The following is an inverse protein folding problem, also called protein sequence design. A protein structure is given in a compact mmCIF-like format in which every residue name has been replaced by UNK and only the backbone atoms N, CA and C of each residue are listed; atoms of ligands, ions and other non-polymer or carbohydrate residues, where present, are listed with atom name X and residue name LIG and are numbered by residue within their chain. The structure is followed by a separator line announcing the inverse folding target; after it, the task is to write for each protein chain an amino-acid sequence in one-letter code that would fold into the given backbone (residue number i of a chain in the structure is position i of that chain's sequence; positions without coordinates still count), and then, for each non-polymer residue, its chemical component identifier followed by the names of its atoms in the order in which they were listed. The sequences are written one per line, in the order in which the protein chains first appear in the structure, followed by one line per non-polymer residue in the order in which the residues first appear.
data_IF_437817004276
#
_entry.id   IF_437817004276
#
_cell.length_a   1.000
_cell.length_b   1.000
_cell.length_c   1.000
_cell.angle_alpha   90.00
_cell.angle_beta   90.00
_cell.angle_gamma   90.00
#
_symmetry.space_group_name_H-M   'P 1'
#
loop_
_entity.id
_entity.type
_entity.pdbx_description
1 polymer ?
#
# COMPACT_ATOMS: atom_id res chain seq x y z
N UNK A 1 -1.08 -23.40 16.88
CA UNK A 1 -1.79 -22.39 15.73
C UNK A 1 -1.76 -20.96 16.27
N UNK A 2 -0.43 -20.19 15.88
CA UNK A 2 0.18 -18.98 16.40
C UNK A 2 -0.30 -17.91 15.12
N UNK A 3 -1.30 -18.04 15.29
CA UNK A 3 -2.19 -16.61 14.41
C UNK A 3 -1.97 -15.23 15.09
N UNK A 4 -1.34 -14.32 14.13
CA UNK A 4 -0.70 -13.09 14.09
C UNK A 4 -2.77 -12.37 14.31
N UNK A 5 -2.92 -11.81 15.54
CA UNK A 5 -4.23 -10.96 16.16
C UNK A 5 -3.94 -10.37 16.05
N UNK A 6 -5.06 -9.23 14.86
CA UNK A 6 -5.22 -7.50 14.89
C UNK A 6 -6.81 -7.83 16.21
N UNK A 7 -6.41 -7.21 16.79
CA UNK A 7 -7.65 -6.52 17.53
C UNK A 7 -7.81 -5.56 17.88
N UNK A 8 -8.98 -4.75 17.15
CA UNK A 8 -9.55 -3.18 17.58
C UNK A 8 -10.14 -3.34 18.69
N UNK A 9 -9.65 -1.98 19.55
CA UNK A 9 -9.82 -1.80 20.97
C UNK A 9 -10.17 -0.07 20.53
N UNK A 10 -11.04 0.23 20.71
CA UNK A 10 -11.68 1.94 20.74
C UNK A 10 -10.80 2.33 19.70
N UNK A 11 -10.37 2.26 18.47
CA UNK A 11 -9.87 3.33 17.35
C UNK A 11 -8.15 3.17 17.71
N UNK A 12 -7.55 1.96 18.25
CA UNK A 12 -6.48 1.74 18.62
C UNK A 12 -6.31 0.67 17.64
N UNK A 13 -6.12 0.32 16.44
CA UNK A 13 -5.62 -0.91 15.54
C UNK A 13 -3.90 -1.57 16.60
N UNK A 14 -4.26 -2.47 17.23
CA UNK A 14 -2.42 -2.82 17.53
C UNK A 14 -2.39 -4.14 16.90
N UNK A 15 -1.53 -4.38 16.13
CA UNK A 15 -0.78 -5.21 15.30
C UNK A 15 -0.18 -6.06 16.58
N UNK A 16 0.17 -6.93 16.53
CA UNK A 16 0.60 -8.08 17.21
C UNK A 16 1.03 -9.52 16.28
N UNK A 17 2.52 -8.97 16.09
CA UNK A 17 3.08 -10.10 15.36
C UNK A 17 3.44 -11.17 16.37
N UNK A 18 2.78 -11.91 16.33
CA UNK A 18 3.89 -13.27 17.63
C UNK A 18 4.91 -13.64 16.01
N UNK A 19 6.05 -13.71 16.15
CA UNK A 19 6.93 -14.14 15.88
C UNK A 19 7.29 -15.69 15.35
N UNK A 20 6.10 -16.39 14.61
CA UNK A 20 6.40 -17.87 13.93
C UNK A 20 7.78 -17.81 13.20
N UNK A 21 8.45 -18.94 14.51
CA UNK A 21 9.48 -19.50 14.11
C UNK A 21 9.40 -20.61 13.39
N UNK A 22 9.68 -20.66 12.08
CA UNK A 22 9.83 -21.69 11.03
C UNK A 22 10.26 -22.90 11.85
N UNK A 23 9.75 -24.20 11.80
CA UNK A 23 10.41 -25.44 11.86
C UNK A 23 11.48 -25.63 10.78
N UNK A 24 12.22 -26.40 10.78
CA UNK A 24 13.28 -27.37 9.99
C UNK A 24 12.21 -27.52 8.60
N UNK A 25 10.81 -28.81 8.73
CA UNK A 25 10.44 -28.82 8.19
C UNK A 25 9.62 -28.48 7.53
N UNK A 26 9.38 -27.04 7.97
CA UNK A 26 8.54 -26.02 7.07
C UNK A 26 9.36 -24.96 6.41
N UNK A 27 10.50 -24.84 6.56
CA UNK A 27 11.91 -24.65 6.27
C UNK A 27 11.85 -25.22 4.73
N UNK A 28 11.91 -26.41 4.82
CA UNK A 28 12.34 -27.20 3.77
C UNK A 28 11.26 -27.47 2.59
N UNK A 29 10.09 -27.11 3.27
CA UNK A 29 8.65 -26.98 2.58
C UNK A 29 8.66 -26.49 1.62
N UNK A 30 9.04 -25.24 2.32
CA UNK A 30 9.55 -23.68 1.33
C UNK A 30 10.39 -23.47 0.54
N UNK A 31 11.62 -24.35 0.25
CA UNK A 31 12.72 -24.27 -0.57
C UNK A 31 12.17 -25.63 -1.19
N UNK A 32 11.07 -26.75 -1.20
CA UNK A 32 10.47 -27.34 -2.28
C UNK A 32 9.58 -25.77 -2.48
N UNK A 33 8.48 -26.00 -1.94
CA UNK A 33 7.57 -25.36 -3.00
C UNK A 33 8.53 -24.01 -3.93
N UNK A 34 9.70 -23.51 -3.67
CA UNK A 34 10.07 -22.47 -4.18
C UNK A 34 11.01 -22.79 -5.03
N UNK A 35 11.26 -24.14 -5.37
CA UNK A 35 12.09 -24.85 -6.49
C UNK A 35 10.99 -25.19 -7.56
N UNK A 36 9.81 -25.54 -6.78
CA UNK A 36 8.35 -25.56 -7.99
C UNK A 36 7.99 -24.72 -8.57
N UNK A 37 8.11 -24.04 -8.50
CA UNK A 37 7.51 -22.54 -9.07
C UNK A 37 6.49 -22.02 -7.63
N UNK A 38 6.32 -22.62 -7.24
CA UNK A 38 4.64 -22.06 -6.31
C UNK A 38 4.60 -20.89 -5.21
N UNK A 39 3.61 -20.86 -5.72
CA UNK A 39 3.37 -19.43 -4.70
C UNK A 39 3.12 -19.50 -3.09
N UNK A 40 3.34 -18.41 -2.23
CA UNK A 40 3.08 -18.75 -0.39
C UNK A 40 2.19 -17.72 -0.32
N UNK A 41 1.00 -18.28 0.19
CA UNK A 41 0.02 -17.29 0.44
C UNK A 41 -0.49 -17.25 2.23
N UNK A 42 -0.89 -16.18 2.23
CA UNK A 42 -1.34 -15.42 3.41
C UNK A 42 -3.09 -15.00 3.81
N UNK A 43 -3.60 -15.84 4.38
CA UNK A 43 -4.94 -15.53 4.82
C UNK A 43 -5.12 -14.67 5.78
N UNK A 44 -5.80 -13.76 5.93
CA UNK A 44 -6.51 -12.92 7.15
C UNK A 44 -8.09 -12.72 7.15
N UNK A 45 -8.84 -13.45 8.71
CA UNK A 45 -10.49 -13.71 8.42
C UNK A 45 -10.66 -11.93 8.47
N UNK A 46 -11.37 -11.65 7.73
CA UNK A 46 -12.30 -10.80 7.41
C UNK A 46 -13.78 -11.04 8.36
N UNK A 47 -14.43 -10.00 8.85
CA UNK A 47 -15.81 -9.80 8.97
C UNK A 47 -16.90 -10.52 7.92
N UNK A 48 -17.38 -11.13 8.90
CA UNK A 48 -18.62 -12.46 8.48
C UNK A 48 -17.48 -13.79 7.64
N UNK A 49 -16.81 -14.58 8.36
CA UNK A 49 -16.42 -16.05 8.15
C UNK A 49 -15.34 -15.46 6.47
N UNK A 50 -15.20 -14.68 5.99
CA UNK A 50 -14.93 -14.10 4.81
C UNK A 50 -13.12 -14.22 4.93
N UNK A 51 -12.82 -14.63 4.05
CA UNK A 51 -10.90 -15.00 3.79
C UNK A 51 -10.32 -13.59 2.64
N UNK A 52 -9.93 -12.65 3.63
CA UNK A 52 -8.47 -11.76 2.25
C UNK A 52 -7.61 -12.62 2.33
N UNK A 53 -6.94 -13.03 1.01
CA UNK A 53 -5.78 -13.70 0.78
C UNK A 53 -4.80 -12.81 -0.16
N UNK A 54 -3.71 -13.00 0.17
CA UNK A 54 -2.82 -12.36 -0.75
C UNK A 54 -1.68 -13.82 -0.80
N UNK A 55 -1.00 -13.77 -2.05
CA UNK A 55 0.23 -14.76 -2.17
C UNK A 55 1.39 -14.47 -3.09
N UNK A 56 2.21 -14.22 -2.92
CA UNK A 56 3.70 -13.94 -3.74
C UNK A 56 4.34 -15.66 -4.18
N UNK A 57 5.62 -15.64 -5.17
CA UNK A 57 6.54 -16.59 -5.51
C UNK A 57 6.95 -17.18 -3.79
N UNK A 58 7.16 -18.22 -3.55
CA UNK A 58 7.86 -18.85 -2.02
C UNK A 58 9.66 -18.36 -2.33
N UNK A 59 9.98 -18.64 -3.69
CA UNK A 59 11.69 -18.19 -3.98
C UNK A 59 11.49 -16.57 -3.82
N UNK A 60 10.82 -15.63 -4.03
CA UNK A 60 10.78 -14.17 -3.21
C UNK A 60 10.90 -14.15 -2.12
N UNK A 61 10.95 -14.73 -0.48
CA UNK A 61 11.23 -14.76 0.60
C UNK A 61 12.16 -15.19 0.56
N UNK A 62 12.63 -16.61 -0.57
CA UNK A 62 14.17 -16.99 0.12
C UNK A 62 15.18 -15.80 -0.60
N UNK A 63 14.73 -15.30 -1.40
CA UNK A 63 15.73 -13.77 -2.03
C UNK A 63 15.67 -12.87 -0.81
N UNK A 64 14.67 -13.05 -0.65
CA UNK A 64 14.95 -11.55 0.56
C UNK A 64 15.52 -11.85 1.49
N UNK A 65 16.22 -13.23 1.86
CA UNK A 65 16.26 -13.03 3.10
C UNK A 65 15.63 -14.05 4.69
N UNK A 66 14.66 -14.37 3.87
CA UNK A 66 13.26 -14.26 4.61
C UNK A 66 12.44 -12.99 5.41
N UNK A 67 12.57 -12.20 4.57
CA UNK A 67 11.57 -10.63 4.88
C UNK A 67 10.66 -10.60 4.18
N UNK A 68 9.75 -10.47 4.82
CA UNK A 68 8.70 -10.23 4.34
C UNK A 68 7.76 -8.96 4.76
N UNK A 69 7.34 -8.05 3.98
CA UNK A 69 6.29 -7.26 4.31
C UNK A 69 4.79 -7.24 3.81
N UNK A 70 3.70 -6.77 5.12
CA UNK A 70 2.27 -7.01 4.86
C UNK A 70 1.68 -6.01 4.82
N UNK A 71 1.27 -5.28 3.84
CA UNK A 71 0.30 -4.25 4.49
C UNK A 71 -1.45 -4.21 4.30
N UNK A 72 -1.95 -4.39 5.08
CA UNK A 72 -3.26 -4.26 5.51
C UNK A 72 -3.92 -3.09 5.31
N UNK A 73 -4.61 -2.81 4.12
CA UNK A 73 -5.81 -1.88 4.27
C UNK A 73 -7.08 -1.96 4.69
N UNK A 74 -7.56 -1.12 4.95
CA UNK A 74 -8.78 -1.14 6.04
C UNK A 74 -9.65 0.02 5.65
N UNK A 75 -11.28 0.17 6.27
CA UNK A 75 -12.00 0.71 5.64
C UNK A 75 -11.64 2.33 6.75
N UNK A 76 -12.58 3.02 6.23
CA UNK A 76 -13.21 4.24 7.35
C UNK A 76 -13.57 3.95 8.79
N UNK A 77 -14.09 2.27 9.09
CA UNK A 77 -14.44 1.74 10.49
C UNK A 77 -13.20 1.24 11.24
N UNK A 78 -12.47 1.07 10.09
CA UNK A 78 -11.14 -0.22 10.87
C UNK A 78 -11.26 -1.26 10.74
N UNK A 79 -11.96 -1.90 9.80
CA UNK A 79 -12.06 -3.52 8.79
C UNK A 79 -11.33 -3.84 7.96
N UNK A 80 -10.52 -4.42 7.90
CA UNK A 80 -9.95 -4.78 6.76
C UNK A 80 -10.72 -4.91 5.79
N UNK A 81 -10.10 -4.45 4.25
CA UNK A 81 -10.61 -4.64 3.26
C UNK A 81 -9.76 -5.61 2.24
N UNK A 82 -7.89 -5.42 2.14
CA UNK A 82 -7.32 -5.73 1.99
C UNK A 82 -5.97 -6.19 2.07
N UNK A 83 -5.16 -7.03 1.74
CA UNK A 83 -4.00 -7.47 2.09
C UNK A 83 -2.79 -7.32 0.82
N UNK A 84 -1.85 -6.36 1.16
CA UNK A 84 -1.03 -6.92 0.08
C UNK A 84 1.01 -7.24 -0.03
N UNK A 85 1.36 -8.28 -0.29
CA UNK A 85 2.45 -8.48 0.22
C UNK A 85 3.37 -8.63 -0.48
N UNK A 86 4.77 -8.22 0.14
CA UNK A 86 5.67 -7.39 -0.44
C UNK A 86 7.09 -8.13 0.06
N UNK A 87 8.03 -8.48 -0.44
CA UNK A 87 9.50 -8.65 -0.38
C UNK A 87 10.33 -7.53 -0.92
N UNK A 88 11.68 -6.86 -0.35
CA UNK A 88 13.08 -6.09 -0.51
C UNK A 88 13.30 -6.64 -2.11
N UNK A 89 13.42 -7.63 -2.12
CA UNK A 89 13.67 -8.70 -3.58
C UNK A 89 12.60 -9.08 -4.02
N UNK A 90 12.36 -9.13 -5.50
CA UNK A 90 11.95 -9.63 -6.29
C UNK A 90 11.75 -10.96 -7.46
N UNK A 91 13.36 -10.64 -7.37
CA UNK A 91 14.06 -11.82 -8.39
C UNK A 91 14.57 -12.77 -7.98
N UNK A 92 13.65 -14.04 -8.46
CA UNK A 92 14.53 -15.56 -7.92
C UNK A 92 15.42 -16.09 -8.65
N UNK A 93 16.19 -15.18 -9.24
CA UNK A 93 17.91 -15.74 -9.50
C UNK A 93 18.61 -16.36 -8.46
N UNK A 94 18.76 -16.34 -7.09
CA UNK A 94 19.27 -16.60 -6.06
C UNK A 94 18.97 -18.31 -6.36
N UNK A 95 20.67 -19.13 -5.66
CA UNK A 95 20.57 -20.34 -5.91
C UNK A 95 20.45 -20.88 -4.75
N UNK A 96 19.06 -21.41 -5.03
CA UNK A 96 18.22 -21.86 -3.89
C UNK A 96 18.95 -23.40 -3.34
N UNK A 97 19.85 -23.74 -3.72
CA UNK A 97 20.50 -24.96 -3.68
C UNK A 97 21.10 -25.51 -1.69
N UNK A 98 21.60 -24.15 -1.78
CA UNK A 98 22.89 -24.50 -0.67
C UNK A 98 23.13 -23.39 0.40
N UNK A 99 22.77 -22.58 0.34
CA UNK A 99 22.56 -21.75 1.24
C UNK A 99 20.90 -21.23 2.44
N UNK A 100 20.48 -22.25 2.24
CA UNK A 100 18.95 -22.16 2.91
C UNK A 100 18.65 -22.77 4.17
N UNK A 101 19.36 -23.65 5.09
CA UNK A 101 19.86 -23.89 6.49
C UNK A 101 20.07 -22.69 7.68
N UNK A 102 21.07 -21.69 6.43
CA UNK A 102 21.46 -20.72 7.36
C UNK A 102 20.79 -19.42 7.33
N UNK A 103 19.51 -19.34 6.96
CA UNK A 103 18.89 -18.37 6.93
C UNK A 103 17.68 -18.44 8.36
N UNK A 104 17.64 -16.89 8.32
CA UNK A 104 17.65 -16.19 10.04
C UNK A 104 16.14 -16.42 9.57
N UNK A 105 15.26 -17.07 11.09
CA UNK A 105 13.79 -17.03 10.97
C UNK A 105 13.01 -15.76 9.94
N UNK A 106 11.54 -16.22 9.66
CA UNK A 106 11.38 -15.06 8.73
C UNK A 106 10.67 -14.09 9.24
N UNK A 107 11.16 -12.68 9.26
CA UNK A 107 10.71 -11.58 9.67
C UNK A 107 9.40 -11.46 8.76
N UNK A 108 8.77 -10.87 9.71
CA UNK A 108 7.43 -10.55 8.85
C UNK A 108 7.26 -8.74 9.38
N UNK A 109 7.40 -7.67 8.63
CA UNK A 109 6.80 -6.28 8.73
C UNK A 109 5.74 -6.50 8.33
N UNK A 110 5.14 -5.62 9.73
CA UNK A 110 3.43 -5.51 9.20
C UNK A 110 2.63 -3.93 9.11
N UNK A 111 2.61 -3.21 8.14
CA UNK A 111 1.98 -2.15 7.67
C UNK A 111 0.52 -1.77 7.70
N UNK A 112 0.27 -0.81 8.05
CA UNK A 112 -1.39 -0.22 8.13
C UNK A 112 -1.79 0.50 7.36
N UNK A 113 -2.32 0.15 6.42
CA UNK A 113 -2.95 1.62 5.01
C UNK A 113 -3.83 2.09 4.95
N UNK A 114 -4.39 2.94 5.84
CA UNK A 114 -5.40 3.88 6.34
C UNK A 114 -6.04 4.39 5.00
N UNK A 115 -7.41 4.84 4.67
CA UNK A 115 -7.81 5.77 3.42
C UNK A 115 -7.33 7.11 4.21
N UNK A 116 -6.95 7.72 3.05
CA UNK A 116 -6.97 9.10 2.82
C UNK A 116 -7.61 10.05 2.51
N UNK A 117 -7.93 11.19 2.92
CA UNK A 117 -8.99 11.99 2.14
C UNK A 117 -8.31 12.32 0.84
N UNK A 118 -8.82 12.81 -0.12
CA UNK A 118 -8.60 13.07 -1.07
C UNK A 118 -8.18 14.53 -0.89
N UNK A 119 -7.17 15.68 -2.06
CA UNK A 119 -6.70 16.88 -1.94
C UNK A 119 -8.14 17.77 -2.07
N UNK A 120 -8.53 18.46 -1.37
CA UNK A 120 -9.66 19.40 -1.62
C UNK A 120 -9.15 20.17 -3.03
N UNK A 121 -10.45 20.18 -4.24
CA UNK A 121 -10.11 21.58 -5.02
C UNK A 121 -10.08 21.94 -5.25
N UNK A 122 -9.01 22.98 -6.17
CA UNK A 122 -8.63 24.05 -6.41
C UNK A 122 -9.29 25.17 -6.61
N UNK A 123 -10.60 25.30 -6.07
CA UNK A 123 -11.40 26.34 -6.15
C UNK A 123 -10.94 27.72 -5.53
N UNK A 124 -9.73 27.99 -4.88
CA UNK A 124 -8.97 29.31 -4.88
C UNK A 124 -8.65 30.01 -6.01
N UNK A 125 -7.80 28.84 -6.26
CA UNK A 125 -7.19 29.54 -7.55
C UNK A 125 -8.21 29.71 -9.01
N UNK A 126 -9.35 29.40 -8.72
CA UNK A 126 -9.93 29.55 -9.96
C UNK A 126 -10.92 30.87 -9.94
N UNK A 127 -11.22 31.05 -8.43
CA UNK A 127 -11.86 32.18 -8.30
C UNK A 127 -10.85 33.64 -8.41
N UNK A 128 -9.67 33.22 -8.02
CA UNK A 128 -8.34 34.51 -8.08
C UNK A 128 -8.47 34.48 -9.62
N UNK A 129 -8.62 33.61 -10.62
CA UNK A 129 -8.46 33.58 -12.02
C UNK A 129 -10.10 34.39 -12.39
N UNK A 130 -11.03 34.11 -12.02
CA UNK A 130 -12.43 34.78 -12.34
C UNK A 130 -12.33 36.48 -11.43
N UNK A 131 -11.66 36.87 -10.69
CA UNK A 131 -11.39 38.00 -9.92
C UNK A 131 -10.81 38.66 -11.05
N UNK A 132 -9.52 38.63 -11.66
CA UNK A 132 -9.02 39.32 -12.36
C UNK A 132 -9.23 39.32 -13.67
N UNK A 133 -9.96 38.36 -14.10
CA UNK A 133 -10.77 38.29 -15.34
C UNK A 133 -12.11 39.41 -15.32
N UNK A 134 -12.76 39.49 -13.91
CA UNK A 134 -13.62 40.39 -13.81
C UNK A 134 -12.76 41.96 -13.56
N UNK A 135 -11.50 41.94 -12.84
CA UNK A 135 -10.99 43.93 -13.04
C UNK A 135 -10.69 44.05 -14.39
N UNK A 136 -9.91 42.76 -15.08
CA UNK A 136 -9.84 43.05 -16.97
C UNK A 136 -10.65 43.76 -17.63
N UNK A 137 -11.81 42.91 -17.36
CA UNK A 137 -13.03 43.30 -17.87
C UNK A 137 -13.76 45.00 -17.53
N UNK A 138 -13.35 45.32 -16.57
CA UNK A 138 -14.07 46.56 -15.58
C UNK A 138 -13.11 47.57 -16.10
N UNK A 139 -12.01 47.26 -16.36
CA UNK A 139 -10.91 48.43 -16.62
C UNK A 139 -11.10 48.41 -17.76
N UNK A 140 -11.54 47.19 -19.10
CA UNK A 140 -12.08 47.60 -20.50
C UNK A 140 -13.42 48.08 -20.82
N UNK A 141 -14.23 48.33 -20.05
CA UNK A 141 -15.61 48.77 -20.32
C UNK A 141 -15.33 50.53 -19.58
N UNK A 142 -14.52 50.70 -18.51
CA UNK A 142 -14.34 52.25 -18.10
C UNK A 142 -13.31 52.68 -19.17
N UNK A 143 -12.43 52.14 -20.11
CA UNK A 143 -11.58 52.58 -21.13
C UNK A 143 -12.61 53.07 -22.10
N UNK A 144 -12.52 54.45 -22.02
CA UNK A 144 -13.51 55.05 -23.07
C UNK A 144 -13.12 55.30 -24.42
N UNK A 145 -13.79 54.19 -24.94
CA UNK A 145 -13.61 54.08 -26.74
C UNK A 145 -13.84 55.47 -27.13
N UNK A 146 -13.56 56.50 -26.88
CA UNK A 146 -13.24 58.03 -27.47
C UNK A 146 -12.14 57.68 -28.83
N UNK A 147 -12.36 56.79 -29.72
CA UNK A 147 -11.74 56.74 -31.01
C UNK A 147 -11.42 57.54 -31.35
N UNK A 148 -9.82 58.04 -31.48
CA UNK A 148 -8.83 58.63 -32.47
C UNK A 148 -9.55 58.89 -33.80
N UNK A 149 -11.09 58.77 -34.24
CA UNK A 149 -11.27 58.66 -35.54
C UNK A 149 -12.41 59.35 -35.83
N UNK A 150 -12.47 60.79 -34.86
CA UNK A 150 -13.18 61.72 -34.91
C UNK A 150 -12.14 63.21 -35.21
N UNK A 151 -11.18 62.92 -35.76
CA UNK A 151 -10.17 64.09 -36.25
C UNK A 151 -9.50 64.00 -38.13
N UNK A 152 -10.45 63.71 -38.75
CA UNK A 152 -10.15 63.97 -39.81
C UNK A 152 -11.67 64.08 -40.74
#
# INVERSE_FOLDING_TARGET
MDGTSIKSSSGVLTLVSGGHVFSTDEKQQLQESARAGYMYSVRMPAKNEEYIEASIRSCQIIASRMRLKLTVSVNDAGDPIAIHMSTPKYDCSYDISESFMNLPDLSISLALQKPKLGPSPETAKYLEKLEKQREEMARAEQSDNRSFFAKY
#
